data_IF_484880361696
#
_entry.id   IF_484880361696
#
_cell.length_a   1.000
_cell.length_b   1.000
_cell.length_c   1.000
_cell.angle_alpha   90.00
_cell.angle_beta   90.00
_cell.angle_gamma   90.00
#
_symmetry.space_group_name_H-M   'P 1'
#
loop_
_entity.id
_entity.type
_entity.pdbx_description
1 polymer ?
#
# COMPACT_ATOMS: atom_id res chain seq x y z
N UNK A 1 -28.80 27.75 70.57
CA UNK A 1 -29.02 27.02 69.52
C UNK A 1 -27.76 27.28 68.43
N UNK A 2 -26.35 26.64 68.78
CA UNK A 2 -25.94 27.03 67.76
C UNK A 2 -25.69 26.78 66.46
N UNK A 3 -25.76 26.99 65.38
CA UNK A 3 -25.80 27.17 63.89
C UNK A 3 -24.14 26.79 63.75
N UNK A 4 -23.82 25.84 63.19
CA UNK A 4 -22.11 25.46 62.47
C UNK A 4 -22.11 25.15 60.97
N UNK A 5 -21.54 26.39 60.54
CA UNK A 5 -21.38 26.26 58.82
C UNK A 5 -20.10 25.21 58.48
N UNK A 6 -20.64 24.50 57.72
CA UNK A 6 -19.63 23.14 57.69
C UNK A 6 -19.50 23.86 56.32
N UNK A 7 -17.94 24.86 55.92
CA UNK A 7 -17.26 24.76 54.36
C UNK A 7 -16.86 23.81 54.27
N UNK A 8 -17.29 22.93 52.98
CA UNK A 8 -16.97 21.83 52.61
C UNK A 8 -16.14 22.49 51.30
N UNK A 9 -14.64 22.66 51.23
CA UNK A 9 -13.74 22.99 50.17
C UNK A 9 -13.76 21.82 48.83
N UNK A 10 -14.63 21.61 47.81
CA UNK A 10 -14.46 21.48 46.60
C UNK A 10 -13.30 21.37 46.39
N UNK A 11 -12.39 20.26 46.56
CA UNK A 11 -11.11 20.42 45.42
C UNK A 11 -11.62 19.76 43.77
N UNK A 12 -12.02 20.64 43.54
CA UNK A 12 -11.82 20.70 41.93
C UNK A 12 -10.35 20.01 41.66
N UNK A 13 -10.53 18.72 41.12
CA UNK A 13 -9.32 17.83 40.89
C UNK A 13 -9.78 17.83 39.29
N UNK A 14 -9.25 18.95 38.52
CA UNK A 14 -8.87 18.83 37.12
C UNK A 14 -8.09 17.70 36.65
N UNK A 15 -8.87 16.62 35.90
CA UNK A 15 -8.33 15.56 35.85
C UNK A 15 -7.94 15.90 34.36
N UNK A 16 -6.50 16.46 33.82
CA UNK A 16 -6.44 16.76 32.54
C UNK A 16 -5.72 15.29 31.85
N UNK A 17 -6.97 14.98 31.33
CA UNK A 17 -7.37 13.73 29.75
C UNK A 17 -6.49 14.09 28.85
N UNK A 18 -4.97 14.19 29.10
CA UNK A 18 -3.70 14.09 27.81
C UNK A 18 -4.29 13.20 27.17
N UNK A 19 -5.40 13.27 26.24
CA UNK A 19 -5.51 12.33 24.71
C UNK A 19 -4.23 12.73 24.14
N UNK A 20 -3.33 11.46 23.73
CA UNK A 20 -2.37 11.17 23.08
C UNK A 20 -2.47 11.87 21.74
N UNK A 21 -2.08 13.02 21.49
CA UNK A 21 -2.81 13.77 20.05
C UNK A 21 -2.45 12.29 18.69
N UNK A 22 -3.71 12.45 18.31
CA UNK A 22 -3.24 11.99 17.14
C UNK A 22 -2.42 12.35 15.65
N UNK A 23 -1.45 11.63 15.41
CA UNK A 23 -0.24 12.14 14.37
C UNK A 23 -0.99 12.28 12.96
N UNK A 24 -0.94 13.83 12.65
CA UNK A 24 -1.04 14.60 11.37
C UNK A 24 -0.30 14.18 10.52
N UNK A 25 -0.51 13.13 9.29
CA UNK A 25 0.72 12.88 8.24
C UNK A 25 0.79 14.09 7.42
N UNK A 26 0.03 15.08 6.91
CA UNK A 26 0.49 16.26 6.23
C UNK A 26 1.30 17.18 6.93
N UNK A 27 1.16 17.08 8.38
CA UNK A 27 1.95 18.38 8.87
C UNK A 27 3.31 17.80 9.73
N UNK A 28 3.33 16.03 10.10
CA UNK A 28 3.89 15.85 10.76
C UNK A 28 4.64 14.65 10.01
N UNK A 29 4.65 14.14 9.23
CA UNK A 29 5.39 12.97 8.45
C UNK A 29 5.54 13.50 7.10
N UNK A 30 5.03 13.72 6.29
CA UNK A 30 5.06 13.63 4.70
C UNK A 30 5.98 14.81 4.19
N UNK A 31 6.58 15.88 5.45
CA UNK A 31 7.35 17.47 5.31
C UNK A 31 9.00 16.47 5.58
N UNK A 32 8.97 15.34 6.80
CA UNK A 32 9.59 14.41 6.92
C UNK A 32 10.61 13.68 5.83
N UNK A 33 9.56 12.77 5.24
CA UNK A 33 9.80 12.35 3.94
C UNK A 33 10.02 12.92 2.76
N UNK A 34 9.49 14.19 2.13
CA UNK A 34 9.94 15.16 1.71
C UNK A 34 11.36 15.67 1.57
N UNK A 35 11.76 15.74 2.57
CA UNK A 35 13.36 16.71 3.26
C UNK A 35 13.80 15.37 3.18
N UNK A 36 13.86 14.47 3.79
CA UNK A 36 14.61 13.07 4.19
C UNK A 36 15.13 11.78 2.96
N UNK A 37 14.37 12.06 2.61
CA UNK A 37 13.43 10.39 1.72
C UNK A 37 13.37 10.90 -0.04
N UNK A 38 12.85 11.63 -0.36
CA UNK A 38 12.38 11.84 -1.69
C UNK A 38 13.59 12.47 -2.64
N UNK A 39 14.52 12.23 -2.49
CA UNK A 39 15.38 12.70 -3.30
C UNK A 39 15.57 11.66 -4.03
N UNK A 40 15.42 10.47 -3.21
CA UNK A 40 15.47 8.82 -4.19
C UNK A 40 14.63 8.19 -4.41
N UNK A 41 13.82 8.46 -3.06
CA UNK A 41 12.45 7.53 -3.16
C UNK A 41 11.55 8.57 -3.50
N UNK A 42 10.97 8.91 -4.95
CA UNK A 42 10.02 9.77 -5.82
C UNK A 42 9.77 8.82 -6.62
N UNK A 43 8.15 9.02 -6.67
CA UNK A 43 7.65 8.10 -7.83
C UNK A 43 7.63 8.69 -9.02
N UNK A 44 7.63 7.74 -9.82
CA UNK A 44 8.35 7.84 -11.49
C UNK A 44 7.18 8.50 -12.19
N UNK A 45 6.79 10.23 -12.47
CA UNK A 45 6.14 11.31 -12.79
C UNK A 45 6.04 10.75 -14.27
N UNK A 46 7.21 10.75 -15.19
CA UNK A 46 7.53 10.32 -16.56
C UNK A 46 8.39 9.93 -16.91
N UNK A 47 8.79 9.10 -18.10
CA UNK A 47 9.14 7.91 -18.56
C UNK A 47 10.95 8.61 -18.40
N UNK A 48 11.15 10.15 -18.82
CA UNK A 48 12.35 9.84 -18.19
C UNK A 48 13.16 9.94 -16.94
N UNK A 49 12.11 10.05 -16.02
CA UNK A 49 12.28 10.04 -14.83
C UNK A 49 13.44 9.11 -14.31
N UNK A 50 14.24 10.00 -13.50
CA UNK A 50 14.76 8.52 -12.39
C UNK A 50 14.01 7.55 -11.39
N UNK A 51 14.32 6.53 -11.90
CA UNK A 51 13.50 5.50 -11.10
C UNK A 51 13.65 5.33 -9.74
N UNK A 52 12.84 5.11 -8.76
CA UNK A 52 13.20 5.11 -7.21
C UNK A 52 14.16 4.14 -6.85
N UNK A 53 14.88 4.54 -5.92
CA UNK A 53 15.73 3.55 -5.71
C UNK A 53 15.05 2.53 -4.81
N UNK A 54 15.45 1.04 -5.14
CA UNK A 54 14.89 -0.34 -4.37
C UNK A 54 13.21 0.01 -5.38
N UNK A 55 13.12 0.64 -6.32
CA UNK A 55 11.82 0.94 -6.62
C UNK A 55 10.70 0.96 -5.44
N UNK A 56 11.27 1.92 -4.12
CA UNK A 56 10.39 2.46 -3.21
C UNK A 56 9.98 4.02 -3.52
N UNK A 57 8.59 4.38 -3.96
CA UNK A 57 8.42 5.52 -3.75
C UNK A 57 7.68 5.99 -2.39
N UNK A 58 8.31 7.27 -1.73
CA UNK A 58 7.66 7.52 -0.47
C UNK A 58 7.17 8.91 -0.57
N UNK A 59 7.03 9.68 -1.62
CA UNK A 59 6.11 10.59 -1.28
C UNK A 59 4.80 10.74 -2.07
N UNK A 60 4.23 9.00 -2.40
CA UNK A 60 2.54 9.39 -1.96
C UNK A 60 2.19 8.02 -1.47
N UNK A 61 1.13 7.91 -0.88
CA UNK A 61 0.61 6.88 0.12
C UNK A 61 0.57 5.60 -1.05
N UNK A 62 0.40 5.72 -2.02
CA UNK A 62 0.11 4.10 -2.65
C UNK A 62 2.20 3.77 -2.72
N UNK A 63 2.49 4.75 -2.71
CA UNK A 63 4.16 4.24 -3.10
C UNK A 63 4.68 3.94 -1.75
N UNK A 64 4.04 4.55 -0.63
CA UNK A 64 4.17 3.82 1.02
C UNK A 64 3.97 2.47 0.95
N UNK A 65 2.44 2.25 0.91
CA UNK A 65 1.90 0.99 0.88
C UNK A 65 1.86 -0.21 0.21
N UNK A 66 2.61 -0.01 -0.78
CA UNK A 66 2.91 -0.98 -1.73
C UNK A 66 4.53 -1.18 -2.12
N UNK A 67 5.07 -0.36 -1.40
CA UNK A 67 6.78 -0.92 -1.14
C UNK A 67 6.70 -1.63 -0.06
N UNK A 68 6.39 -2.40 0.06
CA UNK A 68 6.30 -3.68 1.16
C UNK A 68 7.28 -2.80 2.35
N UNK A 69 7.29 -1.32 2.82
CA UNK A 69 8.27 -1.00 4.10
C UNK A 69 7.13 -0.59 5.51
N UNK A 70 5.71 -0.67 5.30
CA UNK A 70 4.97 -0.82 6.31
C UNK A 70 4.39 -1.99 6.73
N UNK A 71 4.50 -2.69 7.88
CA UNK A 71 4.21 -3.04 9.27
C UNK A 71 2.67 -2.37 9.61
N UNK A 72 1.94 -1.93 9.09
CA UNK A 72 0.82 -1.15 10.29
C UNK A 72 0.22 -1.78 11.07
N UNK A 73 0.32 -0.42 11.83
CA UNK A 73 0.58 -1.19 13.65
C UNK A 73 1.43 -1.66 14.63
N UNK A 74 2.64 -1.95 13.61
CA UNK A 74 3.75 -2.40 14.31
C UNK A 74 4.78 -1.81 13.64
N UNK A 75 5.73 -1.08 13.91
CA UNK A 75 6.75 0.01 14.07
C UNK A 75 7.79 -1.10 13.69
N UNK A 76 7.97 -1.71 14.88
CA UNK A 76 9.20 -2.23 15.44
C UNK A 76 9.59 -3.36 14.14
N UNK A 77 8.55 -3.98 13.51
CA UNK A 77 8.85 -4.87 12.42
C UNK A 77 8.24 -4.03 10.46
N UNK A 78 8.16 -2.87 10.93
CA UNK A 78 7.98 -2.47 9.89
C UNK A 78 10.04 -1.62 8.80
N UNK A 79 10.13 -1.60 7.66
CA UNK A 79 11.79 -1.51 7.30
C UNK A 79 11.70 -0.05 7.18
N UNK A 80 10.35 0.87 7.07
CA UNK A 80 10.52 1.74 7.22
C UNK A 80 11.45 2.58 8.27
N UNK A 81 10.76 2.25 9.56
CA UNK A 81 11.13 2.22 10.81
C UNK A 81 12.48 1.87 11.28
N UNK A 82 12.88 0.50 10.99
CA UNK A 82 14.29 0.15 11.37
C UNK A 82 15.16 0.75 10.88
N UNK A 83 15.49 1.05 9.39
CA UNK A 83 15.96 1.89 8.39
C UNK A 83 16.25 3.22 9.35
N UNK A 84 15.31 3.91 9.40
CA UNK A 84 15.73 4.97 9.68
C UNK A 84 16.23 5.24 11.49
N UNK A 85 16.09 4.17 11.82
CA UNK A 85 16.77 3.77 13.54
C UNK A 85 17.79 3.28 13.55
N UNK A 86 18.79 2.60 12.44
CA UNK A 86 20.27 2.12 12.40
C UNK A 86 21.38 3.02 13.35
N UNK A 87 22.21 2.66 13.46
CA UNK A 87 23.36 3.65 14.20
C UNK A 87 23.99 4.08 13.10
N UNK A 88 24.58 5.28 13.00
CA UNK A 88 25.09 6.58 12.03
C UNK A 88 26.02 5.76 11.18
N UNK A 89 26.55 5.07 11.62
CA UNK A 89 27.80 3.99 10.43
C UNK A 89 27.17 2.55 10.14
N UNK A 90 25.85 2.73 10.12
CA UNK A 90 25.38 1.31 9.63
C UNK A 90 24.95 1.49 7.81
N UNK A 91 25.54 0.47 7.39
CA UNK A 91 25.27 0.62 5.83
C UNK A 91 23.87 0.81 5.51
N UNK A 92 23.16 -0.24 6.06
CA UNK A 92 21.61 0.19 5.66
C UNK A 92 20.94 1.21 6.08
N UNK A 93 21.67 2.32 6.92
CA UNK A 93 20.75 3.69 7.22
C UNK A 93 20.38 4.32 6.41
N UNK A 94 18.82 4.34 6.49
CA UNK A 94 18.15 5.50 5.54
C UNK A 94 17.88 6.58 5.77
N UNK A 95 17.89 7.64 5.93
CA UNK A 95 18.81 8.46 4.42
C UNK A 95 20.20 8.07 4.97
N UNK A 96 20.66 7.33 3.66
CA UNK A 96 22.77 8.24 4.07
C UNK A 96 23.08 9.19 4.60
N UNK A 97 24.39 8.68 4.97
CA UNK A 97 24.72 10.17 5.62
C UNK A 97 24.88 11.53 5.22
N UNK A 98 25.38 10.94 3.94
CA UNK A 98 25.75 11.58 2.60
C UNK A 98 25.17 12.12 1.46
N UNK A 99 23.96 11.34 1.55
CA UNK A 99 22.41 11.83 0.90
C UNK A 99 21.19 12.30 1.79
N UNK A 100 20.68 13.56 2.15
CA UNK A 100 19.43 13.09 2.98
C UNK A 100 19.96 13.77 4.27
N UNK A 101 20.87 12.81 4.73
CA UNK A 101 21.36 12.73 6.09
C UNK A 101 20.51 11.98 7.34
N UNK A 102 20.72 11.69 8.25
CA UNK A 102 19.54 10.63 9.20
C UNK A 102 18.87 11.50 9.75
N UNK A 103 17.18 10.86 10.61
CA UNK A 103 16.34 11.53 10.80
C UNK A 103 17.30 11.81 12.56
N UNK A 104 16.56 12.75 12.88
CA UNK A 104 16.89 13.44 14.21
C UNK A 104 15.35 12.05 15.21
N UNK A 105 16.00 12.08 16.12
CA UNK A 105 15.06 11.26 17.32
C UNK A 105 13.42 11.74 17.53
N UNK A 106 13.16 12.84 17.55
CA UNK A 106 12.43 13.55 17.28
C UNK A 106 11.26 12.87 15.97
N UNK A 107 11.75 12.82 14.85
CA UNK A 107 11.73 12.49 13.49
C UNK A 107 11.65 11.25 13.69
N UNK A 108 12.45 10.42 14.17
CA UNK A 108 12.01 8.77 13.96
C UNK A 108 10.90 8.56 14.84
N UNK A 109 10.45 9.21 16.18
CA UNK A 109 9.47 8.76 17.28
C UNK A 109 8.80 8.83 16.26
N UNK A 110 8.15 10.22 15.85
CA UNK A 110 6.96 10.01 14.63
C UNK A 110 6.94 9.42 13.89
N UNK A 111 7.48 9.09 12.92
CA UNK A 111 7.50 7.94 12.38
C UNK A 111 7.09 6.73 12.88
N UNK A 112 7.28 6.29 13.73
CA UNK A 112 6.93 5.33 15.05
C UNK A 112 5.66 5.53 15.43
N UNK A 113 5.44 6.24 15.64
CA UNK A 113 3.80 6.59 16.51
C UNK A 113 3.00 6.64 14.98
N UNK A 114 3.68 7.36 14.05
CA UNK A 114 2.23 7.07 13.12
C UNK A 114 2.36 5.69 12.14
N UNK A 115 3.07 4.57 12.40
CA UNK A 115 2.93 3.49 12.02
C UNK A 115 2.21 2.44 13.08
N UNK A 116 2.50 3.12 14.47
CA UNK A 116 1.78 2.07 15.29
C UNK A 116 0.31 2.80 15.56
N UNK A 117 0.11 3.76 14.72
CA UNK A 117 -1.46 4.45 14.91
C UNK A 117 -2.01 4.27 13.41
N UNK A 118 -1.36 2.95 13.09
CA UNK A 118 -1.78 2.31 11.88
C UNK A 118 -1.65 2.84 9.90
N UNK A 119 -0.79 4.37 10.18
CA UNK A 119 0.03 4.92 8.91
C UNK A 119 -1.40 5.75 8.15
N UNK A 120 -1.99 6.45 8.89
CA UNK A 120 -3.20 7.22 7.61
C UNK A 120 -2.44 8.36 7.45
N UNK A 121 -2.86 8.69 6.27
CA UNK A 121 -2.48 9.67 5.51
C UNK A 121 -3.16 11.30 5.66
N UNK A 122 -4.52 10.76 6.00
CA UNK A 122 -4.97 12.68 6.17
C UNK A 122 -5.14 12.52 7.73
N UNK A 123 -5.38 13.64 8.25
CA UNK A 123 -6.31 14.41 9.63
C UNK A 123 -7.16 14.58 9.68
N UNK A 124 -8.20 14.79 8.58
CA UNK A 124 -9.59 14.22 8.31
C UNK A 124 -9.93 14.13 6.86
N UNK A 125 -10.34 13.77 6.20
CA UNK A 125 -10.92 13.57 4.98
C UNK A 125 -11.54 14.55 3.86
N UNK A 126 -11.21 15.96 4.44
CA UNK A 126 -11.66 17.35 4.45
C UNK A 126 -10.33 18.74 3.88
N UNK A 127 -10.84 18.73 2.56
CA UNK A 127 -9.95 19.81 1.71
C UNK A 127 -8.46 19.93 1.77
N UNK A 128 -8.31 20.34 0.23
CA UNK A 128 -7.22 20.63 -0.31
C UNK A 128 -6.61 19.57 -1.10
N UNK A 129 -7.73 19.32 -1.72
CA UNK A 129 -7.21 18.40 -3.15
C UNK A 129 -6.48 19.70 -4.31
N UNK A 130 -4.96 19.92 -4.69
CA UNK A 130 -4.80 20.72 -5.60
C UNK A 130 -3.49 20.21 -6.25
N UNK A 131 -3.50 19.71 -7.26
CA UNK A 131 -3.11 19.40 -8.48
C UNK A 131 -2.16 18.02 -7.85
N UNK A 132 -2.83 17.07 -8.90
CA UNK A 132 -2.26 15.36 -9.25
C UNK A 132 -1.03 15.55 -9.70
N UNK A 133 -0.30 14.32 -9.59
CA UNK A 133 0.53 13.93 -10.75
C UNK A 133 0.38 13.37 -11.72
N UNK A 134 0.83 13.49 -13.11
CA UNK A 134 0.46 13.20 -14.22
C UNK A 134 0.68 10.83 -14.22
N UNK A 135 0.83 10.77 -13.40
CA UNK A 135 1.69 9.37 -13.52
C UNK A 135 0.43 7.87 -13.23
N UNK A 136 -0.74 8.00 -13.17
CA UNK A 136 -1.92 7.66 -13.53
C UNK A 136 -1.89 7.73 -15.44
N UNK A 137 -1.58 6.85 -15.96
CA UNK A 137 -1.71 6.96 -17.39
C UNK A 137 -3.23 7.65 -17.73
N UNK A 138 -3.23 8.86 -17.59
CA UNK A 138 -4.52 9.64 -17.52
C UNK A 138 -5.38 8.94 -19.23
N UNK A 139 -4.34 9.09 -20.17
CA UNK A 139 -5.00 8.89 -21.54
C UNK A 139 -5.28 7.42 -21.50
N UNK A 140 -5.35 6.46 -20.55
CA UNK A 140 -6.12 4.92 -20.96
C UNK A 140 -7.05 5.10 -19.48
N UNK A 141 -7.25 5.96 -18.73
CA UNK A 141 -8.51 6.32 -18.07
C UNK A 141 -9.23 7.39 -19.04
N UNK A 142 -9.13 8.34 -19.38
CA UNK A 142 -9.67 9.46 -20.16
C UNK A 142 -10.36 9.26 -21.24
N UNK A 143 -9.59 8.05 -21.88
CA UNK A 143 -10.20 7.29 -23.18
C UNK A 143 -11.33 6.69 -22.88
N UNK A 144 -11.62 6.54 -22.00
CA UNK A 144 -13.23 5.61 -21.39
C UNK A 144 -14.28 6.61 -20.62
N UNK A 145 -15.29 6.40 -21.27
CA UNK A 145 -16.48 6.89 -20.99
C UNK A 145 -16.40 7.75 -19.36
N UNK A 146 -16.60 8.57 -19.00
CA UNK A 146 -16.49 9.36 -17.30
C UNK A 146 -18.38 8.69 -16.77
N UNK A 147 -18.42 8.22 -15.96
CA UNK A 147 -19.99 8.01 -15.27
C UNK A 147 -19.57 8.42 -13.57
N UNK A 148 -20.78 8.99 -13.28
CA UNK A 148 -20.88 9.74 -11.90
C UNK A 148 -21.17 8.69 -10.94
N UNK A 149 -20.12 8.31 -10.07
CA UNK A 149 -20.32 7.11 -8.99
C UNK A 149 -21.81 7.08 -8.65
N UNK A 150 -22.25 6.09 -8.06
CA UNK A 150 -23.64 5.92 -7.38
C UNK A 150 -23.41 6.14 -5.91
N UNK A 151 -23.57 7.62 -5.32
CA UNK A 151 -24.09 7.60 -4.06
C UNK A 151 -24.47 7.17 -3.33
N UNK A 152 -24.97 6.04 -3.53
CA UNK A 152 -25.83 5.32 -2.41
C UNK A 152 -25.17 3.58 -2.51
N UNK A 153 -24.31 3.89 -3.71
CA UNK A 153 -23.51 2.46 -3.54
C UNK A 153 -22.29 2.97 -2.56
N UNK A 154 -21.91 3.98 -2.54
CA UNK A 154 -20.63 4.71 -1.59
C UNK A 154 -21.47 4.68 -0.04
N UNK A 155 -22.00 5.53 -0.10
CA UNK A 155 -22.49 5.25 1.26
C UNK A 155 -22.94 3.59 1.72
N UNK A 156 -23.77 2.92 1.20
CA UNK A 156 -23.31 1.44 1.64
C UNK A 156 -22.73 0.59 1.78
N UNK A 157 -21.09 0.83 1.13
CA UNK A 157 -19.89 0.68 1.01
C UNK A 157 -19.29 0.67 2.12
N UNK A 158 -19.08 2.00 2.16
CA UNK A 158 -18.74 2.77 3.90
C UNK A 158 -19.14 2.49 4.96
N UNK A 159 -20.38 2.09 4.89
CA UNK A 159 -21.55 1.80 5.57
C UNK A 159 -21.38 0.14 6.64
N UNK A 160 -20.57 -0.39 5.32
CA UNK A 160 -20.09 -2.18 5.57
C UNK A 160 -18.53 -2.08 6.08
N UNK A 161 -17.70 -0.57 6.00
CA UNK A 161 -16.29 -0.24 6.27
C UNK A 161 -15.07 -0.65 5.86
N UNK A 162 -16.28 -0.30 4.70
CA UNK A 162 -15.45 -0.04 3.05
C UNK A 162 -14.67 1.76 3.09
N UNK A 163 -13.10 1.79 2.90
CA UNK A 163 -12.73 3.27 3.00
C UNK A 163 -12.81 3.30 1.11
N UNK A 164 -13.15 4.55 0.37
CA UNK A 164 -13.67 4.80 -0.73
C UNK A 164 -12.98 6.27 -0.74
N UNK A 165 -12.18 6.55 -1.87
CA UNK A 165 -11.10 8.18 -1.84
C UNK A 165 -11.18 7.77 -3.32
N UNK A 166 -11.62 9.11 -3.87
CA UNK A 166 -10.97 8.88 -5.75
C UNK A 166 -9.53 9.29 -5.67
N UNK A 167 -8.97 8.41 -7.06
CA UNK A 167 -7.51 7.96 -6.67
C UNK A 167 -7.22 9.61 -7.55
N UNK A 168 -7.94 10.72 -7.93
CA UNK A 168 -7.17 11.93 -7.95
C UNK A 168 -8.19 12.94 -7.90
N UNK A 169 -7.82 14.23 -7.57
CA UNK A 169 -8.36 15.83 -7.20
C UNK A 169 -9.19 15.53 -9.09
N UNK A 170 -8.18 15.32 -9.75
CA UNK A 170 -8.48 15.79 -11.60
C UNK A 170 -9.32 14.60 -12.02
N UNK A 171 -9.35 13.38 -11.45
CA UNK A 171 -10.24 12.24 -11.65
C UNK A 171 -11.57 11.82 -10.90
N UNK A 172 -12.35 12.71 -9.86
CA UNK A 172 -12.79 12.74 -8.90
C UNK A 172 -13.90 11.15 -9.34
N UNK A 173 -13.92 10.82 -10.70
CA UNK A 173 -14.83 9.61 -10.49
C UNK A 173 -14.33 8.44 -10.70
N UNK A 174 -13.18 8.21 -10.80
CA UNK A 174 -12.34 6.98 -10.43
C UNK A 174 -11.63 6.77 -8.87
N UNK A 175 -12.19 5.84 -8.37
CA UNK A 175 -12.44 5.42 -7.09
C UNK A 175 -10.86 4.36 -6.47
N UNK A 176 -10.67 4.76 -5.68
CA UNK A 176 -9.93 3.33 -4.95
C UNK A 176 -10.91 2.72 -3.78
N UNK A 177 -10.76 1.71 -3.63
CA UNK A 177 -11.61 1.10 -2.66
C UNK A 177 -10.61 -0.24 -1.57
N UNK A 178 -11.18 0.28 -0.41
CA UNK A 178 -9.88 -0.51 0.80
C UNK A 178 -11.11 -1.16 1.76
N UNK A 179 -10.48 -2.18 2.89
CA UNK A 179 -11.02 -2.09 4.13
C UNK A 179 -9.74 -2.47 4.75
N UNK A 180 -9.20 -1.33 5.88
CA UNK A 180 -8.41 -1.36 6.53
C UNK A 180 -8.52 -1.78 8.17
N UNK A 181 -9.89 -1.52 8.81
CA UNK A 181 -9.80 -1.69 10.27
C UNK A 181 -10.80 -3.34 10.00
N UNK A 182 -11.56 -3.54 8.63
CA UNK A 182 -12.40 -4.24 9.04
C UNK A 182 -12.45 -5.50 7.87
N UNK A 183 -11.40 -5.75 7.37
CA UNK A 183 -10.90 -7.05 6.22
C UNK A 183 -11.28 -8.04 6.45
N UNK A 184 -10.96 -8.74 7.64
CA UNK A 184 -11.13 -9.64 8.57
C UNK A 184 -12.96 -10.10 8.39
N UNK A 185 -13.68 -9.08 8.18
CA UNK A 185 -15.18 -9.54 7.93
C UNK A 185 -15.45 -9.53 6.56
N UNK A 186 -15.12 -9.07 5.83
CA UNK A 186 -15.19 -8.87 4.05
C UNK A 186 -15.03 -10.23 3.48
N UNK A 187 -16.17 -10.66 2.47
CA UNK A 187 -16.19 -12.16 2.33
C UNK A 187 -16.79 -11.33 0.42
N UNK A 188 -17.41 -12.65 0.08
CA UNK A 188 -17.42 -12.47 -1.34
C UNK A 188 -18.65 -11.83 -1.04
N UNK A 189 -19.40 -11.63 0.03
CA UNK A 189 -20.85 -10.84 -0.30
C UNK A 189 -20.64 -9.51 -0.58
N UNK A 190 -19.73 -9.20 0.48
CA UNK A 190 -19.36 -7.29 0.34
C UNK A 190 -18.75 -7.24 -0.89
N UNK A 191 -17.83 -8.02 -1.38
CA UNK A 191 -16.94 -7.77 -2.71
C UNK A 191 -18.29 -7.81 -4.01
N UNK A 192 -19.14 -8.56 -3.61
CA UNK A 192 -20.32 -8.03 -4.69
C UNK A 192 -21.03 -7.16 -5.03
N UNK A 193 -20.89 -6.47 -3.70
CA UNK A 193 -21.49 -5.22 -3.84
C UNK A 193 -20.70 -3.72 -4.38
N UNK A 194 -19.11 -3.75 -4.76
CA UNK A 194 -18.72 -3.15 -5.61
C UNK A 194 -18.91 -3.17 -7.10
N UNK A 195 -19.57 -4.25 -7.56
CA UNK A 195 -20.13 -4.06 -9.10
C UNK A 195 -21.03 -2.99 -9.36
N UNK A 196 -21.61 -2.35 -8.08
CA UNK A 196 -22.79 -0.84 -8.51
C UNK A 196 -21.78 -0.10 -8.67
N UNK A 197 -20.51 -0.27 -8.29
CA UNK A 197 -19.60 0.81 -8.80
C UNK A 197 -18.36 0.65 -9.83
N UNK A 198 -18.79 -0.80 -10.52
CA UNK A 198 -17.60 -1.42 -11.59
C UNK A 198 -17.33 -0.12 -12.41
N UNK A 199 -17.99 0.99 -12.74
CA UNK A 199 -17.73 1.67 -14.14
C UNK A 199 -16.91 2.75 -13.41
N UNK A 200 -16.23 3.12 -11.90
CA UNK A 200 -15.58 3.71 -10.87
C UNK A 200 -14.35 3.09 -10.82
N UNK A 201 -14.26 1.81 -10.38
CA UNK A 201 -13.32 1.21 -9.64
C UNK A 201 -11.79 1.55 -10.77
N UNK A 202 -11.28 1.56 -10.08
CA UNK A 202 -9.65 1.53 -10.91
C UNK A 202 -8.67 1.00 -9.83
N UNK A 203 -8.94 0.86 -8.50
CA UNK A 203 -7.92 0.76 -7.12
C UNK A 203 -8.89 -0.32 -6.54
N UNK A 204 -8.72 -1.37 -5.75
CA UNK A 204 -8.90 -2.41 -5.28
C UNK A 204 -7.92 -3.20 -4.05
N UNK A 205 -8.36 -2.85 -3.41
CA UNK A 205 -7.49 -3.66 -2.16
C UNK A 205 -8.28 -4.38 -1.47
N UNK A 206 -8.10 -5.56 -1.66
CA UNK A 206 -9.25 -7.22 -0.53
C UNK A 206 -7.92 -7.73 0.13
N UNK A 207 -6.96 -7.21 0.13
CA UNK A 207 -5.70 -8.02 1.26
C UNK A 207 -6.16 -8.36 2.30
N UNK A 208 -5.99 -10.00 2.57
CA UNK A 208 -6.33 -10.59 4.45
C UNK A 208 -7.74 -10.71 4.21
N UNK A 209 -8.47 -10.41 3.18
CA UNK A 209 -10.25 -10.31 3.41
C UNK A 209 -10.11 -11.67 3.21
N UNK A 210 -11.69 -12.27 3.84
CA UNK A 210 -12.16 -13.38 3.61
C UNK A 210 -13.10 -14.48 1.83
N UNK A 211 -11.82 -13.77 1.13
CA UNK A 211 -12.57 -13.67 -0.12
C UNK A 211 -11.95 -14.86 -0.78
N UNK A 212 -13.20 -15.40 -1.37
CA UNK A 212 -12.84 -17.15 -2.09
C UNK A 212 -12.51 -16.70 -3.73
N UNK A 213 -12.76 -17.66 -4.19
CA UNK A 213 -12.12 -17.91 -5.86
C UNK A 213 -13.65 -17.64 -6.68
N UNK A 214 -14.65 -18.34 -6.23
CA UNK A 214 -16.18 -17.50 -6.45
C UNK A 214 -16.10 -15.84 -6.22
N UNK A 215 -16.13 -15.12 -5.11
CA UNK A 215 -16.55 -13.60 -4.88
C UNK A 215 -15.07 -13.05 -6.11
N UNK A 216 -13.85 -13.96 -6.65
CA UNK A 216 -13.33 -13.03 -7.66
C UNK A 216 -13.94 -13.07 -8.54
N UNK A 217 -14.43 -13.39 -9.15
CA UNK A 217 -15.52 -13.34 -10.23
C UNK A 217 -16.66 -12.38 -10.41
N UNK A 218 -16.46 -11.71 -9.13
CA UNK A 218 -17.51 -10.08 -9.15
C UNK A 218 -16.07 -9.33 -9.67
N UNK A 219 -14.77 -9.47 -9.52
CA UNK A 219 -13.41 -8.46 -9.53
C UNK A 219 -13.23 -8.63 -10.93
N UNK A 220 -13.34 -9.55 -11.31
CA UNK A 220 -13.38 -10.02 -12.79
C UNK A 220 -14.06 -9.47 -13.72
N UNK A 221 -15.41 -8.57 -13.22
CA UNK A 221 -15.66 -7.74 -13.88
C UNK A 221 -15.91 -6.10 -13.58
N UNK A 222 -15.00 -6.03 -13.07
CA UNK A 222 -14.13 -4.54 -12.78
C UNK A 222 -13.41 -4.41 -13.85
N UNK A 223 -13.75 -3.89 -15.35
CA UNK A 223 -12.81 -3.77 -16.61
C UNK A 223 -12.04 -2.76 -16.04
N UNK A 224 -11.71 -1.83 -15.26
CA UNK A 224 -11.18 -0.62 -15.22
C UNK A 224 -9.79 -0.75 -14.32
N UNK A 225 -9.84 -1.77 -13.58
CA UNK A 225 -9.42 -2.19 -12.38
C UNK A 225 -7.36 -1.78 -13.49
N UNK A 226 -6.89 -1.26 -12.46
CA UNK A 226 -5.55 -0.78 -13.16
C UNK A 226 -4.63 -1.52 -11.96
N UNK A 227 -5.04 -1.07 -10.18
CA UNK A 227 -4.39 -2.06 -9.21
C UNK A 227 -5.36 -2.65 -8.60
N UNK A 228 -4.70 -4.33 -8.06
CA UNK A 228 -5.30 -5.12 -7.62
C UNK A 228 -4.66 -5.75 -6.28
N UNK A 229 -4.80 -5.72 -5.20
CA UNK A 229 -4.09 -6.13 -4.13
C UNK A 229 -5.24 -7.21 -3.74
N UNK A 230 -4.62 -8.68 -3.52
CA UNK A 230 -5.22 -10.00 -3.36
C UNK A 230 -4.12 -10.89 -2.34
N UNK A 231 -3.34 -9.81 -1.66
CA UNK A 231 -2.30 -10.43 -0.64
C UNK A 231 -2.50 -11.22 0.84
N UNK A 232 -2.66 -11.80 0.94
CA UNK A 232 -3.03 -13.25 2.13
C UNK A 232 -4.31 -13.59 2.08
N UNK A 233 -4.73 -13.60 0.93
CA UNK A 233 -6.32 -14.11 0.58
C UNK A 233 -5.87 -15.90 0.25
N UNK A 234 -7.27 -16.18 -0.05
CA UNK A 234 -7.27 -18.15 0.05
C UNK A 234 -7.48 -18.17 -1.44
N UNK A 235 -7.00 -16.90 -2.48
CA UNK A 235 -6.59 -17.56 -4.10
C UNK A 235 -5.83 -18.05 -4.37
N UNK A 236 -6.68 -19.67 -5.42
CA UNK A 236 -6.10 -20.61 -6.34
C UNK A 236 -5.58 -19.74 -7.95
N UNK A 237 -4.96 -20.86 -8.40
CA UNK A 237 -5.11 -20.77 -9.70
C UNK A 237 -6.45 -21.16 -10.51
N UNK A 238 -7.52 -21.20 -9.61
CA UNK A 238 -8.63 -21.48 -10.47
C UNK A 238 -9.37 -19.95 -9.96
N UNK A 239 -9.14 -19.73 -9.15
CA UNK A 239 -9.67 -17.80 -8.39
C UNK A 239 -8.78 -16.67 -9.57
N UNK A 240 -7.31 -17.15 -9.96
CA UNK A 240 -6.98 -16.09 -11.11
C UNK A 240 -7.46 -16.40 -12.33
N UNK A 241 -8.21 -16.83 -13.16
CA UNK A 241 -8.91 -17.17 -14.16
C UNK A 241 -10.11 -16.56 -14.32
N UNK A 242 -10.47 -16.08 -13.15
CA UNK A 242 -11.91 -14.75 -13.16
C UNK A 242 -11.16 -13.21 -13.83
N UNK A 243 -9.98 -13.41 -13.57
CA UNK A 243 -9.45 -12.65 -13.90
C UNK A 243 -9.11 -12.08 -14.99
N UNK A 244 -8.87 -12.96 -16.22
CA UNK A 244 -8.33 -13.00 -17.48
C UNK A 244 -8.76 -11.94 -18.41
N UNK A 245 -9.95 -11.56 -18.07
CA UNK A 245 -10.90 -10.14 -18.87
C UNK A 245 -10.14 -8.53 -18.65
N UNK A 246 -9.84 -8.88 -17.19
CA UNK A 246 -8.88 -7.55 -17.13
C UNK A 246 -8.00 -6.77 -18.21
N UNK A 247 -8.08 -6.26 -18.88
CA UNK A 247 -7.39 -5.64 -20.03
C UNK A 247 -5.89 -4.84 -19.55
N UNK A 248 -6.71 -3.65 -18.25
CA UNK A 248 -6.23 -2.38 -17.86
C UNK A 248 -5.03 -3.06 -16.43
N UNK A 249 -4.54 -4.20 -16.08
CA UNK A 249 -3.90 -4.14 -15.05
C UNK A 249 -2.62 -3.80 -15.22
N UNK A 250 -2.07 -2.56 -13.81
CA UNK A 250 -0.81 -2.14 -14.06
C UNK A 250 0.11 -2.67 -13.11
N UNK A 251 -0.85 -3.15 -12.29
CA UNK A 251 -0.17 -3.44 -10.77
C UNK A 251 -1.13 -5.06 -9.99
N UNK A 252 -0.32 -5.83 -9.55
CA UNK A 252 -0.87 -7.00 -9.02
C UNK A 252 -0.37 -7.52 -8.16
N UNK A 253 -0.47 -7.77 -7.00
CA UNK A 253 -0.24 -8.46 -5.81
C UNK A 253 -0.82 -9.66 -5.13
N UNK A 254 0.06 -10.86 -5.08
CA UNK A 254 -0.69 -12.38 -5.18
C UNK A 254 0.27 -12.39 -3.99
N UNK A 255 1.21 -12.05 -3.01
CA UNK A 255 1.86 -12.18 -2.16
C UNK A 255 1.00 -13.11 -1.24
N UNK A 256 1.57 -14.07 -0.57
CA UNK A 256 1.26 -15.13 0.48
C UNK A 256 -0.48 -15.76 0.09
N UNK A 257 -0.29 -15.62 -1.52
CA UNK A 257 -2.05 -16.91 -2.02
C UNK A 257 -1.34 -18.30 -2.68
N UNK A 258 -2.50 -18.51 -3.06
CA UNK A 258 -1.71 -20.34 -3.85
C UNK A 258 -1.98 -20.61 -4.79
N UNK A 259 -1.62 -19.45 -5.71
CA UNK A 259 -1.42 -19.93 -6.52
C UNK A 259 0.08 -20.20 -7.08
N UNK A 260 0.40 -21.47 -8.48
CA UNK A 260 1.12 -22.10 -8.96
C UNK A 260 1.20 -21.02 -10.10
N UNK A 261 2.55 -22.38 -11.01
CA UNK A 261 2.77 -22.06 -11.84
C UNK A 261 1.74 -21.96 -13.19
N UNK A 262 0.69 -22.47 -13.15
CA UNK A 262 -0.54 -22.33 -13.47
C UNK A 262 -1.24 -21.31 -13.78
N UNK A 263 -0.62 -20.25 -12.62
CA UNK A 263 -1.11 -18.92 -13.21
C UNK A 263 -0.47 -18.24 -14.28
N UNK A 264 0.65 -18.73 -14.33
CA UNK A 264 1.38 -17.61 -15.31
C UNK A 264 1.39 -17.53 -16.93
N UNK A 265 0.37 -18.17 -17.55
CA UNK A 265 -0.03 -17.91 -18.80
C UNK A 265 -1.12 -16.81 -18.62
N UNK A 266 -1.91 -16.93 -17.76
CA UNK A 266 -3.05 -15.79 -17.25
C UNK A 266 -2.22 -14.51 -17.37
N UNK A 267 -2.11 -14.12 -15.96
CA UNK A 267 -0.36 -13.24 -15.61
C UNK A 267 -0.09 -12.76 -16.87
N UNK A 268 0.73 -14.02 -17.23
CA UNK A 268 1.45 -12.86 -19.02
C UNK A 268 0.43 -12.20 -19.61
N UNK A 269 -0.86 -12.54 -20.20
CA UNK A 269 -1.85 -11.70 -20.71
C UNK A 269 -1.92 -10.18 -19.86
N UNK A 270 -1.41 -9.84 -19.14
CA UNK A 270 -1.58 -8.54 -18.70
C UNK A 270 -0.33 -7.56 -19.37
N UNK A 271 0.04 -7.37 -20.88
CA UNK A 271 0.66 -6.97 -21.51
C UNK A 271 1.26 -5.37 -20.40
N UNK A 272 0.02 -4.72 -19.88
CA UNK A 272 0.49 -3.44 -19.26
C UNK A 272 0.84 -3.43 -17.87
N UNK A 273 1.07 -4.81 -17.33
CA UNK A 273 1.67 -4.89 -16.30
C UNK A 273 2.89 -4.48 -15.82
N UNK A 274 3.30 -3.52 -15.12
CA UNK A 274 4.56 -2.40 -14.43
C UNK A 274 4.90 -3.82 -13.23
N UNK A 275 4.16 -3.85 -12.61
CA UNK A 275 5.02 -4.73 -11.45
C UNK A 275 3.87 -5.86 -10.95
N UNK A 276 4.32 -7.06 -10.35
CA UNK A 276 3.45 -8.23 -9.80
C UNK A 276 4.59 -8.96 -8.62
N UNK A 277 3.62 -8.97 -7.61
CA UNK A 277 4.24 -9.42 -6.58
C UNK A 277 3.96 -11.04 -5.78
N UNK A 278 4.80 -11.80 -6.45
CA UNK A 278 4.57 -13.62 -6.06
C UNK A 278 5.26 -14.27 -4.79
N UNK A 279 5.63 -13.39 -4.02
CA UNK A 279 6.47 -14.16 -2.83
C UNK A 279 5.03 -14.76 -2.32
N UNK A 280 5.58 -15.65 -1.12
CA UNK A 280 4.87 -16.55 -0.54
C UNK A 280 3.70 -17.32 -1.16
N UNK A 281 3.72 -16.86 -2.38
CA UNK A 281 2.76 -18.02 -3.23
C UNK A 281 3.61 -19.23 -3.48
N UNK A 282 2.86 -20.28 -4.32
CA UNK A 282 3.39 -21.76 -4.83
C UNK A 282 3.97 -21.35 -6.19
N UNK A 283 3.91 -20.76 -6.88
CA UNK A 283 4.77 -20.29 -8.19
C UNK A 283 5.67 -20.78 -7.78
N UNK A 284 7.03 -21.18 -9.07
CA UNK A 284 8.12 -21.38 -9.36
C UNK A 284 9.09 -20.38 -9.38
N UNK A 285 10.94 -21.10 -9.31
CA UNK A 285 11.75 -19.71 -9.97
C UNK A 285 11.35 -19.75 -11.51
N UNK A 286 11.44 -21.23 -12.00
CA UNK A 286 11.45 -21.15 -13.26
C UNK A 286 9.87 -20.22 -13.50
N UNK A 287 8.92 -20.67 -12.81
CA UNK A 287 7.57 -19.63 -13.01
C UNK A 287 7.36 -18.22 -13.51
N UNK A 288 8.16 -17.97 -12.07
CA UNK A 288 8.61 -16.24 -12.11
C UNK A 288 9.90 -15.83 -13.53
N UNK A 289 10.85 -16.86 -13.94
CA UNK A 289 11.54 -16.45 -14.99
C UNK A 289 11.11 -16.69 -16.12
N UNK A 290 10.23 -17.24 -16.47
CA UNK A 290 8.93 -17.20 -17.48
C UNK A 290 7.99 -16.42 -17.51
N UNK A 291 7.60 -15.83 -16.06
CA UNK A 291 6.96 -14.49 -16.71
C UNK A 291 7.53 -13.26 -16.49
N UNK A 292 9.19 -13.81 -16.31
CA UNK A 292 10.07 -11.90 -16.67
C UNK A 292 9.85 -12.20 -18.51
N UNK A 293 10.66 -13.29 -19.04
CA UNK A 293 10.54 -13.51 -20.21
C UNK A 293 9.54 -12.75 -21.22
N UNK A 294 7.94 -13.36 -20.48
CA UNK A 294 6.59 -12.73 -21.25
C UNK A 294 6.43 -11.24 -20.93
N UNK A 295 6.49 -10.88 -19.86
CA UNK A 295 6.39 -9.38 -19.22
C UNK A 295 7.97 -8.80 -19.18
N UNK A 296 9.25 -8.20 -20.24
CA UNK A 296 10.31 -7.85 -20.06
C UNK A 296 10.53 -6.48 -19.20
N UNK A 297 8.86 -5.36 -19.49
CA UNK A 297 9.10 -4.39 -18.84
C UNK A 297 8.18 -4.59 -17.30
N UNK A 298 7.74 -5.72 -17.11
CA UNK A 298 7.11 -5.54 -15.81
C UNK A 298 8.31 -6.23 -14.31
N UNK A 299 8.22 -5.34 -13.44
CA UNK A 299 8.99 -6.23 -12.14
C UNK A 299 8.31 -7.05 -11.82
N UNK A 300 8.45 -8.40 -11.67
CA UNK A 300 8.18 -9.67 -11.26
C UNK A 300 9.14 -9.49 -10.13
N UNK A 301 8.49 -9.69 -8.58
CA UNK A 301 8.89 -9.86 -7.51
C UNK A 301 8.95 -11.28 -6.36
N UNK A 302 9.74 -11.95 -6.48
CA UNK A 302 9.80 -13.42 -5.83
C UNK A 302 11.05 -12.96 -4.76
N UNK A 303 10.61 -13.44 -3.23
CA UNK A 303 12.00 -13.70 -2.16
C UNK A 303 12.68 -13.98 -2.54
N UNK A 304 12.67 -15.39 -3.34
CA UNK A 304 13.81 -16.07 -4.05
C UNK A 304 15.38 -15.18 -4.35
N UNK A 305 14.80 -14.17 -5.29
CA UNK A 305 15.95 -13.23 -5.76
C UNK A 305 16.59 -12.39 -5.19
N UNK A 306 16.46 -12.19 -3.80
CA UNK A 306 17.18 -11.36 -2.84
C UNK A 306 18.30 -11.92 -1.95
N UNK A 307 17.31 -13.40 -1.43
CA UNK A 307 17.74 -14.73 -0.38
C UNK A 307 18.45 -15.71 -1.30
N UNK A 308 18.49 -16.22 -2.12
CA UNK A 308 19.38 -17.25 -2.68
C UNK A 308 20.61 -16.40 -3.07
N UNK A 309 20.85 -15.53 -3.60
CA UNK A 309 22.54 -15.38 -3.75
C UNK A 309 22.99 -14.39 -2.55
N UNK A 310 22.37 -14.38 -0.90
CA UNK A 310 23.54 -14.30 -0.16
C UNK A 310 24.10 -15.43 1.03
N UNK A 311 23.83 -16.22 -0.19
CA UNK A 311 23.91 -17.84 0.90
C UNK A 311 24.76 -18.48 -0.13
N UNK A 312 24.99 -18.66 -1.20
CA UNK A 312 26.12 -19.36 -2.15
C UNK A 312 27.24 -19.92 -2.15
N UNK A 313 27.81 -17.89 -1.91
CA UNK A 313 29.25 -17.45 -1.54
C UNK A 313 29.47 -18.22 -0.13
N UNK A 314 29.34 -18.77 0.95
CA UNK A 314 29.71 -18.85 2.27
C UNK A 314 30.74 -20.18 2.51
N UNK A 315 30.98 -20.80 1.08
CA UNK A 315 32.49 -22.03 1.76
C UNK A 315 33.29 -21.24 1.25
N UNK A 316 33.71 -19.96 1.15
CA UNK A 316 34.98 -19.17 0.56
C UNK A 316 35.55 -18.57 1.64
N UNK A 317 35.86 -18.86 2.89
CA UNK A 317 35.98 -17.67 4.18
C UNK A 317 37.10 -16.82 4.01
N UNK A 318 37.52 -16.69 2.84
CA UNK A 318 39.07 -15.58 2.63
C UNK A 318 38.99 -14.97 0.90
N UNK A 319 38.23 -14.03 0.92
CA UNK A 319 37.72 -13.11 0.07
C UNK A 319 37.41 -12.28 0.30
N UNK A 320 37.70 -11.02 1.05
CA UNK A 320 37.20 -9.77 0.92
C UNK A 320 38.68 -8.66 1.30
N UNK A 321 39.70 -8.07 -0.19
CA UNK A 321 40.26 -7.44 0.26
C UNK A 321 40.15 -6.27 -0.07
N UNK A 322 39.92 -5.08 1.00
CA UNK A 322 39.26 -3.68 0.56
C UNK A 322 39.15 -2.97 -0.45
#
# INVERSE_FOLDING_TARGET
MRLNLIILSILFVLHYNGGAQEIDYKKQIAPILASKCNSCHTAKKKESDKKPKAGLALDTPLGIRSGGVLEVGDALSSELYVRVSLPKNAEDLMPPVDDGGPLSSREIELIKKWIDDGARFSSSDAEGLSKLDDSLDARKVLGMPVREPNVDAISHLEGIGATITPVSVALPEYLSIEWISTYHKITDKEIEQTLHLAPNIVELDLSRTKLTNEGLKHVGKLGRLTHLNLSRTGIDDNGIKALSELKSLEWLNLYGTKITDASIPIIAKYRDLKAVYLWGSSVSDEGASSLRKSLPDAKVVRDTDARANRFNDLDEPNRFDF
#
